data_IF_484744993942
#
_entry.id   IF_484744993942
#
_cell.length_a   1.000
_cell.length_b   1.000
_cell.length_c   1.000
_cell.angle_alpha   90.00
_cell.angle_beta   90.00
_cell.angle_gamma   90.00
#
_symmetry.space_group_name_H-M   'P 1'
#
loop_
_entity.id
_entity.type
_entity.pdbx_description
1 polymer ?
#
# COMPACT_ATOMS: atom_id res chain seq x y z
N UNK A 1 -20.08 4.18 5.69
CA UNK A 1 -19.90 5.48 5.59
C UNK A 1 -18.86 4.94 4.51
N UNK A 2 -18.72 6.50 3.60
CA UNK A 2 -18.24 6.01 1.92
C UNK A 2 -17.40 6.50 2.17
N UNK A 3 -16.14 6.19 2.83
CA UNK A 3 -14.11 5.98 2.62
C UNK A 3 -14.41 5.50 1.61
N UNK A 4 -14.39 3.88 1.21
CA UNK A 4 -14.23 3.26 0.43
C UNK A 4 -14.77 3.81 -1.16
N UNK A 5 -15.46 3.79 -1.08
CA UNK A 5 -16.19 4.65 -2.38
C UNK A 5 -15.67 5.84 -2.71
N UNK A 6 -15.63 6.57 -1.78
CA UNK A 6 -14.58 8.15 -2.02
C UNK A 6 -13.08 8.32 -1.99
N UNK A 7 -12.42 6.65 -1.91
CA UNK A 7 -11.12 6.85 -2.34
C UNK A 7 -11.04 6.18 -3.35
N UNK A 8 -12.02 5.34 -3.93
CA UNK A 8 -12.34 4.72 -5.20
C UNK A 8 -12.34 5.88 -6.45
N UNK A 9 -13.19 6.69 -6.27
CA UNK A 9 -13.25 8.05 -6.85
C UNK A 9 -12.62 8.94 -7.05
N UNK A 10 -11.70 8.91 -6.02
CA UNK A 10 -10.45 9.54 -6.09
C UNK A 10 -9.41 9.19 -6.82
N UNK A 11 -9.24 8.02 -6.57
CA UNK A 11 -8.14 7.04 -7.53
C UNK A 11 -8.66 6.90 -8.92
N UNK A 12 -9.76 6.95 -9.09
CA UNK A 12 -10.06 7.28 -10.62
C UNK A 12 -9.88 8.62 -11.24
N UNK A 13 -10.10 9.48 -10.34
CA UNK A 13 -10.35 10.63 -10.94
C UNK A 13 -8.58 11.64 -10.96
N UNK A 14 -7.44 10.44 -10.13
CA UNK A 14 -6.48 11.03 -9.84
C UNK A 14 -5.42 10.11 -11.10
N UNK A 15 -6.24 9.24 -11.91
CA UNK A 15 -5.52 8.11 -13.08
C UNK A 15 -4.58 7.29 -12.76
N UNK A 16 -5.27 6.95 -11.36
CA UNK A 16 -4.12 6.16 -10.51
C UNK A 16 -4.88 4.75 -10.98
N UNK A 17 -3.57 3.54 -10.22
CA UNK A 17 -4.78 2.44 -10.73
C UNK A 17 -5.29 2.13 -8.98
N UNK A 18 -6.28 1.88 -8.85
CA UNK A 18 -6.89 1.11 -7.75
C UNK A 18 -6.71 -0.39 -7.79
N UNK A 19 -5.78 -0.57 -6.12
CA UNK A 19 -5.85 -2.12 -6.12
C UNK A 19 -6.17 -2.26 -4.59
N UNK A 20 -6.71 -4.04 -4.16
CA UNK A 20 -7.52 -3.55 -3.22
C UNK A 20 -7.46 -5.73 -3.08
N UNK A 21 -7.11 -5.54 -2.01
CA UNK A 21 -7.19 -7.32 -1.82
C UNK A 21 -8.27 -7.84 -1.93
N UNK A 22 -8.48 -9.39 -2.00
CA UNK A 22 -9.53 -9.84 -1.92
C UNK A 22 -9.38 -11.12 -0.96
N UNK A 23 -10.14 -10.92 0.08
CA UNK A 23 -10.60 -11.65 1.07
C UNK A 23 -10.69 -13.44 0.94
N UNK A 24 -10.16 -14.30 1.14
CA UNK A 24 -10.78 -15.39 1.06
C UNK A 24 -10.99 -16.36 2.06
N UNK A 25 -11.36 -17.50 2.67
CA UNK A 25 -11.69 -18.26 3.63
C UNK A 25 -10.45 -18.79 4.03
N UNK A 26 -9.31 -18.94 3.39
CA UNK A 26 -7.98 -19.27 3.39
C UNK A 26 -6.66 -18.23 3.12
N UNK A 27 -7.26 -17.23 3.61
CA UNK A 27 -6.32 -15.86 3.33
C UNK A 27 -5.26 -15.62 4.55
N UNK A 28 -4.32 -16.02 4.04
CA UNK A 28 -3.28 -15.47 5.79
C UNK A 28 -2.04 -15.03 5.00
N UNK A 29 -1.10 -14.82 5.69
CA UNK A 29 -0.25 -13.90 5.63
C UNK A 29 0.72 -14.23 4.13
N UNK A 30 0.71 -15.82 3.99
CA UNK A 30 1.42 -16.06 2.17
C UNK A 30 0.49 -15.16 1.24
N UNK A 31 -0.72 -15.06 1.27
CA UNK A 31 -1.49 -14.74 0.16
C UNK A 31 -1.12 -13.19 0.39
N UNK A 32 -1.42 -12.70 1.46
CA UNK A 32 -1.24 -11.28 1.69
C UNK A 32 0.01 -11.11 1.53
N UNK A 33 1.40 -11.55 1.59
CA UNK A 33 2.51 -11.19 1.01
C UNK A 33 2.78 -11.36 -0.55
N UNK A 34 1.89 -12.07 -1.31
CA UNK A 34 1.77 -12.46 -2.34
C UNK A 34 1.31 -10.84 -3.42
N UNK A 35 0.30 -10.73 -2.56
CA UNK A 35 -0.49 -9.54 -3.13
C UNK A 35 0.91 -8.30 -2.96
N UNK A 36 0.99 -8.13 -2.12
CA UNK A 36 2.43 -6.48 -1.65
C UNK A 36 3.50 -7.47 -3.09
N UNK A 37 3.79 -8.28 -3.31
CA UNK A 37 4.75 -8.65 -4.35
C UNK A 37 4.71 -8.17 -5.45
N UNK A 38 3.33 -7.89 -5.74
CA UNK A 38 2.52 -7.82 -7.41
C UNK A 38 2.12 -6.34 -7.41
N UNK A 39 1.96 -5.45 -5.83
CA UNK A 39 1.78 -4.27 -5.67
C UNK A 39 3.19 -3.53 -5.54
N UNK A 40 4.38 -4.20 -5.70
CA UNK A 40 5.59 -3.97 -5.42
C UNK A 40 5.84 -4.11 -7.29
N UNK A 41 5.81 -5.04 -7.67
CA UNK A 41 6.22 -5.41 -9.28
C UNK A 41 4.98 -4.16 -10.20
N UNK A 42 3.98 -3.65 -9.82
CA UNK A 42 2.86 -2.80 -10.67
C UNK A 42 3.70 -1.55 -10.27
N UNK A 43 4.18 -1.09 -9.30
CA UNK A 43 4.65 0.38 -8.94
C UNK A 43 5.93 0.53 -9.38
N UNK A 44 7.01 -0.46 -9.23
CA UNK A 44 8.30 -0.57 -9.07
C UNK A 44 8.99 -0.66 -10.19
N UNK A 45 8.61 -2.11 -11.26
CA UNK A 45 8.83 -2.59 -11.83
C UNK A 45 8.15 -2.09 -12.91
N UNK A 46 6.81 -1.67 -13.37
CA UNK A 46 6.06 -1.52 -14.61
C UNK A 46 5.98 -0.45 -14.09
N UNK A 47 6.45 0.81 -13.17
CA UNK A 47 6.31 1.91 -13.13
C UNK A 47 5.26 2.63 -13.39
N UNK A 48 3.97 2.29 -12.48
CA UNK A 48 2.62 2.51 -12.76
C UNK A 48 2.04 3.19 -11.45
N UNK A 49 1.74 4.46 -11.24
CA UNK A 49 0.85 4.62 -10.18
C UNK A 49 -0.02 4.09 -9.74
N UNK A 50 0.13 3.54 -8.39
CA UNK A 50 -0.80 2.96 -7.82
C UNK A 50 -1.39 2.73 -6.49
N UNK A 51 -3.02 3.19 -6.57
CA UNK A 51 -3.36 3.14 -4.57
C UNK A 51 -3.24 1.91 -4.24
N UNK A 52 -2.81 1.52 -3.51
CA UNK A 52 -3.18 0.95 -2.07
C UNK A 52 -4.25 0.96 -1.55
N UNK A 53 -5.51 0.62 -1.66
CA UNK A 53 -6.86 0.59 -0.81
C UNK A 53 -6.76 -0.57 -0.48
N UNK A 54 -6.67 -0.21 1.42
CA UNK A 54 -6.76 -1.50 2.24
C UNK A 54 -7.88 -1.07 3.54
N UNK A 55 -8.74 -1.51 3.81
CA UNK A 55 -9.88 -1.59 4.89
C UNK A 55 -9.74 -2.55 6.02
N UNK A 56 -10.59 -1.94 6.87
CA UNK A 56 -10.37 -2.47 8.33
C UNK A 56 -11.02 -3.90 8.28
N UNK A 57 -11.88 -4.19 7.28
CA UNK A 57 -12.36 -5.94 7.61
C UNK A 57 -11.50 -6.13 6.48
N UNK A 58 -10.57 -5.71 6.30
CA UNK A 58 -9.83 -6.25 5.31
C UNK A 58 -8.24 -6.70 6.34
N UNK A 59 -8.42 -6.61 7.56
CA UNK A 59 -7.50 -6.82 8.75
C UNK A 59 -7.81 -8.10 9.16
N UNK A 60 -7.56 -9.33 8.49
CA UNK A 60 -7.87 -10.92 9.32
C UNK A 60 -6.93 -11.12 10.56
N UNK A 61 -5.49 -10.89 10.56
CA UNK A 61 -4.33 -10.58 11.08
C UNK A 61 -3.86 -9.64 11.61
N UNK A 62 -3.40 -8.71 13.16
CA UNK A 62 -2.84 -7.84 13.00
C UNK A 62 -0.97 -7.03 12.30
N UNK A 63 -0.81 -8.92 12.04
CA UNK A 63 0.35 -9.06 11.13
C UNK A 63 0.77 -8.33 9.72
N UNK A 64 -0.91 -7.78 9.14
CA UNK A 64 -0.94 -7.48 8.06
C UNK A 64 -0.55 -5.68 7.84
N UNK A 65 -1.17 -5.43 9.39
CA UNK A 65 -0.35 -3.95 9.64
C UNK A 65 1.04 -3.59 9.91
N UNK A 66 1.32 -4.83 10.25
CA UNK A 66 3.08 -4.70 10.25
C UNK A 66 3.59 -4.21 8.67
N UNK A 67 3.31 -5.62 8.36
CA UNK A 67 3.75 -5.23 7.08
C UNK A 67 3.10 -3.79 5.86
N UNK A 68 2.55 -3.38 6.60
CA UNK A 68 2.17 -1.95 5.92
C UNK A 68 2.38 -1.09 6.74
N UNK A 69 2.69 -1.17 7.60
CA UNK A 69 3.88 0.22 8.66
C UNK A 69 4.68 -0.14 8.13
N UNK A 70 5.81 -0.82 7.87
CA UNK A 70 7.17 -1.15 7.42
C UNK A 70 6.85 -0.42 5.21
N UNK A 71 5.93 -0.61 5.12
CA UNK A 71 5.60 -0.03 3.16
C UNK A 71 5.53 1.75 3.70
N UNK A 72 4.77 1.85 4.79
CA UNK A 72 4.63 2.94 5.36
C UNK A 72 5.89 3.89 5.84
N UNK A 73 6.81 2.99 6.02
CA UNK A 73 7.78 4.03 7.05
C UNK A 73 9.42 3.83 6.56
N UNK A 74 9.71 2.48 5.87
CA UNK A 74 10.80 2.65 4.65
C UNK A 74 10.25 2.18 3.32
N UNK A 75 8.88 1.98 2.85
CA UNK A 75 9.08 1.67 1.66
C UNK A 75 9.02 0.14 1.04
N UNK A 76 8.82 -0.86 1.24
CA UNK A 76 9.80 -2.03 1.59
C UNK A 76 9.01 -3.00 2.81
N UNK A 77 9.09 -4.41 2.43
CA UNK A 77 8.44 -5.37 3.37
C UNK A 77 9.63 -5.75 3.35
N UNK A 78 10.41 -6.05 4.70
CA UNK A 78 11.57 -7.27 4.83
C UNK A 78 11.13 -8.45 4.39
N UNK A 79 12.26 -9.34 3.85
CA UNK A 79 12.22 -10.87 3.34
C UNK A 79 11.23 -10.86 2.14
N UNK A 80 10.53 -9.89 1.76
CA UNK A 80 9.39 -9.82 0.75
C UNK A 80 9.52 -10.85 -0.32
N UNK A 81 10.61 -10.52 -1.31
CA UNK A 81 11.32 -11.38 -1.74
C UNK A 81 11.44 -12.68 -1.99
N UNK A 82 11.72 -13.74 -2.14
CA UNK A 82 12.69 -14.52 -2.11
C UNK A 82 14.42 -14.43 -3.15
N UNK A 83 15.21 -15.12 -3.00
CA UNK A 83 16.31 -14.69 -3.98
C UNK A 83 16.03 -14.76 -4.87
N UNK A 84 15.54 -15.75 -5.77
CA UNK A 84 15.27 -16.21 -6.93
C UNK A 84 14.45 -15.25 -7.36
N UNK A 85 13.43 -15.01 -6.86
CA UNK A 85 12.17 -14.03 -7.58
C UNK A 85 12.56 -12.18 -7.47
N UNK A 86 13.37 -11.95 -6.62
CA UNK A 86 14.06 -10.94 -6.66
C UNK A 86 14.77 -10.54 -7.77
N UNK A 87 15.60 -12.03 -8.19
CA UNK A 87 16.40 -11.72 -9.37
C UNK A 87 15.89 -11.18 -10.27
N UNK A 88 14.53 -11.79 -11.03
CA UNK A 88 13.80 -11.33 -12.30
C UNK A 88 12.95 -10.17 -11.98
N UNK A 89 12.71 -9.63 -10.76
CA UNK A 89 12.39 -8.28 -10.38
C UNK A 89 13.03 -7.10 -10.88
N UNK A 90 14.81 -7.36 -10.31
CA UNK A 90 15.67 -6.65 -10.71
C UNK A 90 16.15 -6.85 -12.30
N UNK A 91 15.83 -7.82 -12.85
CA UNK A 91 16.07 -7.65 -14.28
C UNK A 91 15.45 -7.03 -15.33
N UNK A 92 13.71 -7.24 -14.90
CA UNK A 92 13.20 -6.02 -15.38
C UNK A 92 13.01 -4.62 -15.37
N UNK A 93 13.63 -4.42 -14.08
CA UNK A 93 14.30 -2.84 -13.85
C UNK A 93 15.39 -2.05 -14.33
N UNK A 94 16.21 -3.38 -14.59
CA UNK A 94 17.90 -3.00 -15.23
C UNK A 94 17.42 -2.05 -16.13
N UNK A 95 16.95 -2.24 -17.40
CA UNK A 95 17.37 -1.36 -18.40
C UNK A 95 16.64 0.22 -18.23
N UNK A 96 15.47 0.36 -17.24
CA UNK A 96 15.05 1.57 -16.73
C UNK A 96 15.89 2.02 -15.40
N UNK A 97 16.57 1.25 -14.90
CA UNK A 97 17.62 1.47 -14.06
C UNK A 97 18.97 2.70 -14.73
N UNK A 98 19.78 1.43 -15.61
CA UNK A 98 20.63 2.31 -16.49
C UNK A 98 20.54 3.40 -16.96
N UNK A 99 19.27 3.59 -17.88
CA UNK A 99 18.74 4.89 -18.50
C UNK A 99 18.89 5.90 -17.35
N UNK A 100 18.29 6.00 -16.09
CA UNK A 100 18.45 6.99 -14.89
C UNK A 100 19.94 7.19 -14.99
N UNK A 101 20.38 6.08 -14.79
CA UNK A 101 22.03 6.42 -14.69
C UNK A 101 22.28 5.85 -13.38
N UNK A 102 21.26 5.15 -12.97
CA UNK A 102 21.45 3.98 -11.71
C UNK A 102 22.64 3.21 -11.80
N UNK A 103 23.29 2.64 -10.09
CA UNK A 103 24.20 1.48 -11.06
C UNK A 103 23.61 0.36 -11.59
N UNK A 104 24.41 -0.55 -11.92
CA UNK A 104 24.77 -1.81 -12.39
C UNK A 104 24.78 -3.30 -11.16
N UNK A 105 24.88 -2.50 -9.97
CA UNK A 105 25.61 -3.57 -9.08
C UNK A 105 23.49 -3.91 -8.75
N UNK A 106 23.36 -5.21 -7.87
CA UNK A 106 22.01 -5.75 -7.35
C UNK A 106 21.53 -4.65 -6.53
N UNK A 107 22.34 -4.19 -5.00
CA UNK A 107 22.12 -3.02 -4.47
C UNK A 107 21.31 -1.73 -4.65
N UNK A 108 21.87 -1.46 -5.89
CA UNK A 108 21.40 -0.33 -6.88
C UNK A 108 20.23 -0.62 -7.52
N UNK A 109 20.33 -1.30 -8.03
CA UNK A 109 18.98 -2.21 -8.78
C UNK A 109 17.88 -2.18 -8.04
N UNK A 110 17.93 -2.65 -6.61
CA UNK A 110 16.59 -2.69 -5.67
C UNK A 110 16.87 -1.11 -4.61
N UNK A 111 17.68 -0.66 -4.89
CA UNK A 111 17.53 0.82 -4.14
C UNK A 111 16.65 1.48 -5.12
N UNK A 112 16.60 1.38 -6.63
CA UNK A 112 16.46 2.14 -7.62
C UNK A 112 14.68 1.37 -7.72
N UNK A 113 14.76 0.08 -7.38
CA UNK A 113 13.41 0.22 -7.61
C UNK A 113 12.32 0.40 -6.47
N UNK A 114 13.10 0.32 -5.18
CA UNK A 114 12.35 0.80 -3.77
C UNK A 114 12.04 2.68 -3.98
N UNK A 115 12.97 3.66 -4.60
CA UNK A 115 12.67 4.72 -5.24
C UNK A 115 11.31 4.79 -6.17
N UNK A 116 11.22 4.06 -7.15
CA UNK A 116 10.34 3.86 -7.86
C UNK A 116 8.85 3.50 -7.30
N UNK A 117 8.79 2.13 -6.47
CA UNK A 117 7.80 1.67 -5.42
C UNK A 117 7.05 3.44 -4.21
N UNK A 118 8.36 3.92 -3.85
CA UNK A 118 7.99 4.99 -3.07
C UNK A 118 7.36 6.18 -3.74
N UNK A 119 7.75 6.47 -5.03
CA UNK A 119 7.10 7.54 -6.11
C UNK A 119 6.00 7.05 -6.50
N UNK A 120 5.64 5.79 -7.24
CA UNK A 120 4.07 5.29 -7.39
C UNK A 120 3.30 5.00 -6.58
N UNK A 121 3.98 4.66 -5.07
CA UNK A 121 2.54 3.77 -4.57
C UNK A 121 2.11 4.81 -3.33
N UNK A 122 0.66 4.78 -3.41
CA UNK A 122 0.09 5.81 -2.09
C UNK A 122 -0.51 4.33 -1.80
N UNK A 123 -0.39 4.62 -0.18
CA UNK A 123 -1.54 4.00 0.73
C UNK A 123 -2.65 4.86 1.49
N UNK A 124 -3.79 3.99 1.02
CA UNK A 124 -4.84 5.08 1.54
C UNK A 124 -5.87 3.80 2.61
N UNK A 125 -5.80 3.82 4.10
CA UNK A 125 -6.21 3.31 4.82
C UNK A 125 -7.22 3.52 5.06
N UNK A 126 -8.90 3.02 5.42
CA UNK A 126 -10.32 3.16 5.44
C UNK A 126 -10.80 2.12 6.78
N UNK A 127 -10.34 3.20 7.96
CA UNK A 127 -10.48 2.74 9.52
C UNK A 127 -11.45 3.71 10.34
N UNK A 128 -11.72 2.25 10.93
CA UNK A 128 -12.90 3.17 11.78
C UNK A 128 -12.24 3.49 13.03
N UNK A 129 -12.43 5.09 13.74
CA UNK A 129 -12.15 5.17 15.06
C UNK A 129 -12.61 4.80 16.57
N UNK A 130 -13.78 4.35 15.85
CA UNK A 130 -14.87 3.43 17.04
C UNK A 130 -14.44 2.13 17.72
N UNK A 131 -14.19 2.43 18.48
CA UNK A 131 -13.62 1.39 19.66
C UNK A 131 -12.28 1.25 19.86
N UNK A 132 -11.70 0.45 20.86
CA UNK A 132 -10.19 0.30 21.21
C UNK A 132 -9.05 -0.02 19.81
N UNK A 133 -9.57 -0.90 19.28
CA UNK A 133 -8.58 -1.51 18.06
C UNK A 133 -8.01 -0.10 17.34
N UNK A 134 -8.80 0.58 16.91
CA UNK A 134 -7.73 1.59 16.12
C UNK A 134 -6.25 2.66 17.04
N UNK A 135 -6.90 2.33 18.37
CA UNK A 135 -5.82 3.50 19.46
C UNK A 135 -4.95 2.62 19.39
N UNK A 136 -5.26 1.02 19.83
CA UNK A 136 -4.60 0.07 19.84
C UNK A 136 -3.39 0.03 18.56
N UNK A 137 -3.85 0.10 17.50
CA UNK A 137 -2.81 -0.41 16.21
C UNK A 137 -2.23 1.08 16.27
N UNK A 138 -2.61 2.49 16.30
CA UNK A 138 -1.96 3.29 16.62
C UNK A 138 -0.96 2.99 17.17
N UNK A 139 -0.90 2.88 18.61
CA UNK A 139 0.35 2.42 19.51
C UNK A 139 1.08 1.54 19.05
N UNK A 140 1.03 -0.03 18.44
CA UNK A 140 1.48 -0.79 17.72
C UNK A 140 2.43 -0.11 16.73
N UNK A 141 1.79 0.57 15.63
CA UNK A 141 2.06 0.66 14.18
C UNK A 141 2.22 2.45 14.13
N UNK A 142 2.95 2.63 15.06
CA UNK A 142 3.18 4.47 14.48
C UNK A 142 2.96 5.10 12.94
N UNK A 143 3.91 4.51 12.02
CA UNK A 143 3.78 4.67 10.83
C UNK A 143 2.42 4.72 10.03
N UNK A 144 1.14 4.21 10.98
CA UNK A 144 0.00 4.35 10.59
C UNK A 144 -0.31 5.91 10.58
N UNK A 145 -0.11 6.90 11.43
CA UNK A 145 -0.04 8.14 11.76
C UNK A 145 0.61 8.73 11.78
N UNK A 146 2.13 8.75 11.63
CA UNK A 146 3.70 9.41 11.62
C UNK A 146 3.94 9.57 9.98
N UNK A 147 3.37 8.73 9.15
CA UNK A 147 3.78 9.00 7.80
C UNK A 147 2.24 8.58 6.65
N UNK A 148 1.27 8.79 7.25
CA UNK A 148 0.40 9.24 6.68
C UNK A 148 -0.94 10.70 7.36
N UNK A 149 -1.78 11.46 6.16
CA UNK A 149 -2.63 12.14 6.27
C UNK A 149 -4.00 11.42 6.92
N UNK A 150 -4.85 12.09 8.41
CA UNK A 150 -5.54 11.60 8.71
C UNK A 150 -6.84 12.67 8.30
N UNK A 151 -7.45 11.63 7.00
CA UNK A 151 -9.11 12.59 6.96
C UNK A 151 -10.15 11.60 7.69
N UNK A 152 -10.32 12.81 8.65
CA UNK A 152 -11.72 12.83 8.93
C UNK A 152 -13.32 12.61 8.52
N UNK A 153 -14.16 11.25 9.13
CA UNK A 153 -15.25 11.35 8.41
C UNK A 153 -15.91 11.47 9.43
N UNK A 154 -16.54 12.56 9.81
CA UNK A 154 -17.85 12.72 10.23
C UNK A 154 -19.06 12.67 10.16
N UNK A 155 -19.89 12.28 10.81
CA UNK A 155 -21.43 12.11 11.03
C UNK A 155 -21.73 12.94 9.31
N UNK A 156 -22.73 12.60 8.91
CA UNK A 156 -23.22 13.23 7.91
C UNK A 156 -23.92 14.33 8.53
N UNK A 157 -24.05 16.02 7.93
CA UNK A 157 -24.97 16.72 8.53
C UNK A 157 -25.76 16.62 7.88
N UNK A 158 -27.04 17.13 8.74
CA UNK A 158 -28.74 17.12 8.24
C UNK A 158 -28.83 17.29 7.48
N UNK A 159 -27.96 18.57 6.37
CA UNK A 159 -28.41 19.20 5.44
C UNK A 159 -27.87 18.00 4.10
N UNK A 160 -27.23 17.35 4.40
CA UNK A 160 -26.21 16.88 3.49
C UNK A 160 -27.38 15.69 3.51
N UNK A 161 -28.46 15.11 4.60
CA UNK A 161 -29.38 14.41 4.24
C UNK A 161 -30.79 14.80 3.20
N UNK A 162 -30.75 16.08 3.64
CA UNK A 162 -32.11 16.71 2.68
C UNK A 162 -31.36 17.26 1.04
N UNK A 163 -30.23 17.04 0.81
CA UNK A 163 -29.81 16.82 -0.65
C UNK A 163 -29.49 15.83 -1.14
N UNK A 164 -29.65 14.56 -0.81
CA UNK A 164 -29.92 12.96 -1.40
C UNK A 164 -30.87 12.63 -2.03
#
# INVERSE_FOLDING_TARGET
SGRKSLSRLATYVAELKCFTIEITKNYRQTEFREDLKGLVKQAGAANKPTVFLFDETQIVFETFLEDVNNILTSGEVPNLFPKDELGTVLDEVRAAAKASGAGETQDALYAFLLERVRTNLHVILCLSPVGEAFRERCRMFPGLVNCTTIDWFTEWPADALYEV
#
